data_IF_637886470743
#
_entry.id   IF_637886470743
#
_cell.length_a   1.000
_cell.length_b   1.000
_cell.length_c   1.000
_cell.angle_alpha   90.00
_cell.angle_beta   90.00
_cell.angle_gamma   90.00
#
_symmetry.space_group_name_H-M   'P 1'
#
loop_
_entity.id
_entity.type
_entity.pdbx_description
1 polymer ?
#
# COMPACT_ATOMS: atom_id res chain seq x y z
N UNK A 1 -9.74 36.44 -6.29
CA UNK A 1 -9.88 35.32 -6.00
C UNK A 1 -9.67 34.25 -7.50
N UNK A 2 -8.43 33.63 -7.89
CA UNK A 2 -7.83 32.65 -8.68
C UNK A 2 -8.01 31.62 -7.86
N UNK A 3 -9.02 30.97 -9.34
CA UNK A 3 -8.69 29.29 -8.74
C UNK A 3 -7.90 28.70 -9.92
N UNK A 4 -6.70 28.39 -9.42
CA UNK A 4 -5.64 27.69 -9.81
C UNK A 4 -5.95 26.06 -9.75
N UNK A 5 -6.64 25.95 -10.78
CA UNK A 5 -6.73 24.49 -11.16
C UNK A 5 -5.13 24.14 -12.10
N UNK A 6 -4.83 23.33 -10.87
CA UNK A 6 -3.14 22.65 -11.44
C UNK A 6 -3.65 21.28 -11.94
N UNK A 7 -3.89 21.36 -13.08
CA UNK A 7 -3.82 20.21 -14.17
C UNK A 7 -1.97 20.24 -14.30
N UNK A 8 -1.83 19.15 -13.37
CA UNK A 8 -0.19 18.76 -13.41
C UNK A 8 -0.23 17.30 -13.39
N UNK A 9 -0.55 16.69 -14.91
CA UNK A 9 -0.41 15.30 -15.14
C UNK A 9 0.90 14.71 -14.34
N UNK A 10 0.48 13.40 -13.27
CA UNK A 10 1.69 12.68 -13.32
C UNK A 10 2.08 12.62 -12.06
N UNK A 11 1.32 12.45 -11.11
CA UNK A 11 1.39 11.63 -9.47
C UNK A 11 0.32 11.28 -9.16
N UNK A 12 0.49 9.41 -8.88
CA UNK A 12 -1.06 8.51 -8.80
C UNK A 12 -1.83 9.01 -8.03
N UNK A 13 -2.93 8.14 -7.54
CA UNK A 13 -3.85 8.70 -6.53
C UNK A 13 -3.10 8.81 -5.54
N UNK A 14 -3.58 10.54 -4.59
CA UNK A 14 -3.29 11.06 -3.70
C UNK A 14 -3.16 10.23 -2.28
N UNK A 15 -3.74 9.45 -1.89
CA UNK A 15 -4.27 8.60 -0.97
C UNK A 15 -3.04 7.70 -0.23
N UNK A 16 -1.64 7.44 -1.42
CA UNK A 16 -0.85 6.56 -0.62
C UNK A 16 0.04 7.39 -0.60
N UNK A 17 0.65 8.69 -0.21
CA UNK A 17 1.82 9.53 -0.22
C UNK A 17 1.90 9.76 1.42
N UNK A 18 2.96 9.54 1.67
CA UNK A 18 3.08 9.27 3.35
C UNK A 18 3.21 10.87 3.78
N UNK A 19 3.09 11.70 4.68
CA UNK A 19 2.91 12.67 5.18
C UNK A 19 4.29 13.64 5.19
N UNK A 20 5.25 12.81 5.28
CA UNK A 20 6.39 13.72 5.02
C UNK A 20 6.68 14.41 3.43
N UNK A 21 6.17 13.95 2.56
CA UNK A 21 5.92 14.38 1.26
C UNK A 21 5.01 15.36 0.66
N UNK A 22 4.26 15.69 1.81
CA UNK A 22 3.05 16.95 1.46
C UNK A 22 4.00 18.25 2.25
N UNK A 23 4.90 17.80 2.66
CA UNK A 23 5.81 19.08 4.01
C UNK A 23 7.14 19.36 2.45
N UNK A 24 7.28 18.45 0.87
CA UNK A 24 8.21 18.78 0.20
C UNK A 24 9.78 18.31 0.90
N UNK A 25 9.90 17.32 1.86
CA UNK A 25 11.16 16.77 2.22
C UNK A 25 10.76 15.28 1.25
N UNK A 26 12.73 15.66 0.80
CA UNK A 26 12.64 14.47 0.14
C UNK A 26 12.55 12.81 0.16
N UNK A 27 12.18 12.51 -1.19
CA UNK A 27 11.32 10.94 -0.95
C UNK A 27 12.76 10.06 -0.58
N UNK A 28 12.49 9.46 0.27
CA UNK A 28 12.93 8.49 0.90
C UNK A 28 12.13 6.89 0.95
N UNK A 29 13.15 5.84 1.48
CA UNK A 29 12.72 4.54 1.55
C UNK A 29 11.71 4.71 2.74
N UNK A 30 11.11 4.92 3.47
CA UNK A 30 10.32 5.11 4.41
C UNK A 30 9.00 5.14 3.94
N UNK A 31 8.83 6.32 2.89
CA UNK A 31 7.87 6.76 1.97
C UNK A 31 7.12 5.29 1.36
N UNK A 32 7.53 4.61 1.10
CA UNK A 32 7.39 3.71 0.50
C UNK A 32 6.67 2.50 1.20
N UNK A 33 7.57 2.85 2.31
CA UNK A 33 6.69 1.45 3.39
C UNK A 33 5.52 2.13 4.27
N UNK A 34 5.30 3.15 4.28
CA UNK A 34 4.10 4.02 4.39
C UNK A 34 2.68 3.21 3.35
N UNK A 35 3.19 3.73 1.98
CA UNK A 35 2.34 2.88 1.06
C UNK A 35 1.99 1.83 0.63
N UNK A 36 3.11 0.94 1.30
CA UNK A 36 2.81 -0.08 1.38
C UNK A 36 1.97 -0.58 2.82
N UNK A 37 1.73 0.29 3.60
CA UNK A 37 1.06 0.08 4.80
C UNK A 37 -0.23 0.62 4.37
N UNK A 38 -0.37 1.51 3.33
CA UNK A 38 -1.67 1.57 2.97
C UNK A 38 -2.18 0.52 1.93
N UNK A 39 -1.43 -0.05 1.08
CA UNK A 39 -1.92 -1.39 0.19
C UNK A 39 -2.75 -2.25 1.46
N UNK A 40 -1.27 -2.21 2.20
CA UNK A 40 -1.95 -3.49 3.15
C UNK A 40 -3.38 -3.18 4.04
N UNK A 41 -3.78 -2.00 4.58
CA UNK A 41 -4.71 -1.67 5.09
C UNK A 41 -5.95 -1.95 3.58
N UNK A 42 -5.84 -1.61 2.83
CA UNK A 42 -6.83 -2.15 1.82
C UNK A 42 -6.88 -3.32 1.22
N UNK A 43 -6.08 -4.55 1.48
CA UNK A 43 -6.28 -5.64 1.38
C UNK A 43 -7.11 -5.81 2.77
N UNK A 44 -7.07 -5.51 4.15
CA UNK A 44 -7.76 -5.22 5.16
C UNK A 44 -9.19 -5.59 5.29
N UNK A 45 -9.59 -4.29 4.87
CA UNK A 45 -10.67 -3.99 4.79
C UNK A 45 -11.79 -3.42 3.48
N UNK A 46 -11.28 -3.65 2.31
CA UNK A 46 -11.53 -3.25 1.28
C UNK A 46 -12.19 -1.83 0.75
N UNK A 47 -11.29 -0.97 1.53
CA UNK A 47 -11.64 0.58 1.98
C UNK A 47 -9.82 1.02 1.91
N UNK A 48 -10.16 2.36 1.54
CA UNK A 48 -8.44 3.09 1.78
C UNK A 48 -8.64 3.67 3.12
N UNK A 49 -7.42 3.91 3.78
CA UNK A 49 -6.89 4.47 5.27
C UNK A 49 -7.51 5.74 5.28
N UNK A 50 -7.42 6.62 4.08
CA UNK A 50 -7.36 8.25 3.91
C UNK A 50 -8.22 8.33 3.26
N UNK A 51 -8.98 9.11 3.07
CA UNK A 51 -10.19 9.59 2.32
C UNK A 51 -10.89 10.82 2.31
N UNK A 52 -10.40 11.54 1.37
CA UNK A 52 -11.64 13.14 1.55
C UNK A 52 -11.72 13.50 0.38
N UNK A 53 -13.08 14.79 0.25
CA UNK A 53 -13.28 15.40 -0.76
C UNK A 53 -12.08 16.33 -1.58
N UNK A 54 -11.16 17.22 -0.75
CA UNK A 54 -10.43 17.98 -1.01
C UNK A 54 -8.89 17.31 -0.83
N UNK A 55 -7.87 17.96 -1.40
CA UNK A 55 -6.44 17.51 -1.04
C UNK A 55 -5.81 18.30 0.23
N UNK A 56 -6.24 19.51 0.78
CA UNK A 56 -6.05 20.43 1.78
C UNK A 56 -6.82 18.75 3.00
N UNK A 57 -7.65 18.94 3.00
CA UNK A 57 -8.55 17.74 4.09
C UNK A 57 -7.87 16.62 4.13
N UNK A 58 -7.53 15.74 3.24
CA UNK A 58 -6.53 14.91 2.85
C UNK A 58 -5.49 14.97 3.82
N UNK A 59 -4.61 15.76 3.17
CA UNK A 59 -3.66 16.41 3.87
C UNK A 59 -3.38 16.40 5.21
N UNK A 60 -4.64 16.76 5.63
CA UNK A 60 -4.61 17.18 7.56
C UNK A 60 -5.09 16.07 7.98
N UNK A 61 -5.89 14.87 7.13
CA UNK A 61 -6.56 13.38 7.93
C UNK A 61 -5.12 12.89 7.56
N UNK A 62 -4.32 12.86 7.13
CA UNK A 62 -3.02 11.82 6.70
C UNK A 62 -2.11 12.73 7.85
N UNK A 63 -1.89 13.92 8.12
CA UNK A 63 -0.78 14.09 9.25
C UNK A 63 -1.09 13.68 10.71
N UNK A 64 -2.70 13.81 10.91
CA UNK A 64 -3.39 13.51 12.09
C UNK A 64 -3.03 11.92 12.42
N UNK A 65 -2.69 10.80 11.35
CA UNK A 65 -3.11 9.48 11.64
C UNK A 65 -3.96 9.59 12.08
N UNK A 66 -5.73 9.70 12.13
CA UNK A 66 -6.76 8.94 12.04
C UNK A 66 -6.76 8.10 11.24
N UNK A 67 -7.00 7.05 11.13
CA UNK A 67 -7.61 6.27 9.72
C UNK A 67 -8.63 5.21 11.06
N UNK A 68 -9.75 4.71 10.37
CA UNK A 68 -10.54 3.32 11.19
C UNK A 68 -9.85 2.43 11.18
N UNK A 69 -10.20 1.81 12.54
CA UNK A 69 -9.45 0.60 12.77
C UNK A 69 -9.93 0.01 12.01
N UNK A 70 -8.74 -1.28 11.93
CA UNK A 70 -9.36 -3.04 11.09
C UNK A 70 -10.02 -3.40 11.96
N UNK A 71 -10.56 -4.09 11.81
CA UNK A 71 -12.08 -4.93 12.55
C UNK A 71 -11.70 -5.95 13.50
N UNK A 72 -11.13 -5.59 14.88
CA UNK A 72 -11.24 -6.25 15.89
C UNK A 72 -11.27 -7.73 16.07
N UNK A 73 -10.50 -8.75 16.24
CA UNK A 73 -10.43 -10.46 15.95
C UNK A 73 -10.27 -10.70 14.81
N UNK A 74 -10.94 -9.94 13.42
CA UNK A 74 -10.68 -10.35 12.35
C UNK A 74 -9.31 -11.00 11.74
N UNK A 75 -7.94 -9.95 12.30
CA UNK A 75 -6.59 -10.06 11.35
C UNK A 75 -5.35 -11.11 12.67
N UNK A 76 -4.46 -11.47 12.79
CA UNK A 76 -3.86 -11.82 13.30
C UNK A 76 -3.23 -10.60 14.70
N UNK A 77 -2.93 -10.48 15.71
CA UNK A 77 -2.58 -9.39 16.24
C UNK A 77 -0.73 -8.89 15.69
N UNK A 78 -0.15 -9.85 15.26
CA UNK A 78 1.13 -9.43 14.85
C UNK A 78 0.56 -8.94 13.65
N UNK A 79 -0.38 -9.23 12.67
CA UNK A 79 -0.67 -8.23 11.18
C UNK A 79 -0.83 -6.96 11.11
N UNK A 80 -2.34 -6.86 12.93
CA UNK A 80 -2.33 -5.86 12.69
C UNK A 80 -1.38 -4.73 13.44
N UNK A 81 -0.45 -5.10 14.41
CA UNK A 81 0.93 -5.01 15.03
C UNK A 81 1.51 -4.19 13.73
N UNK A 82 1.94 -4.67 12.52
CA UNK A 82 2.59 -4.81 11.71
C UNK A 82 2.34 -3.65 10.95
N UNK A 83 0.82 -3.46 10.31
CA UNK A 83 0.05 -2.24 9.88
C UNK A 83 0.05 -1.64 10.54
N UNK A 84 0.09 -0.46 11.80
CA UNK A 84 0.34 0.51 12.20
C UNK A 84 1.34 0.53 12.28
N UNK A 85 2.22 0.05 12.67
CA UNK A 85 4.08 0.31 12.56
C UNK A 85 4.16 0.55 11.00
N UNK A 86 3.59 0.19 10.03
CA UNK A 86 3.77 1.01 8.75
C UNK A 86 3.16 2.53 8.46
N UNK A 87 1.95 2.43 8.90
CA UNK A 87 1.02 3.78 8.96
C UNK A 87 1.66 4.84 10.35
N UNK A 88 2.78 4.62 10.62
CA UNK A 88 3.16 5.71 11.48
C UNK A 88 3.75 7.12 11.00
N UNK A 89 3.13 8.33 11.69
CA UNK A 89 3.04 9.63 11.38
C UNK A 89 4.87 9.40 10.87
N UNK A 90 5.68 9.23 12.09
CA UNK A 90 6.94 9.65 12.29
C UNK A 90 7.61 8.25 11.29
N UNK A 91 8.41 8.74 10.08
CA UNK A 91 8.92 8.09 9.47
C UNK A 91 10.15 7.54 10.04
N UNK A 92 10.65 7.70 11.00
CA UNK A 92 11.77 6.67 11.74
C UNK A 92 11.39 5.37 12.86
N UNK A 93 10.39 5.61 13.06
CA UNK A 93 9.37 4.48 13.85
C UNK A 93 8.80 3.50 12.72
N UNK A 94 8.83 3.80 11.50
CA UNK A 94 8.47 2.40 10.28
C UNK A 94 9.70 1.63 10.06
N UNK A 95 9.39 0.46 10.19
CA UNK A 95 9.85 -0.51 9.89
C UNK A 95 10.96 -0.52 8.76
N UNK A 96 12.38 -0.75 8.56
CA UNK A 96 12.91 -1.11 7.26
C UNK A 96 12.34 -2.29 6.70
N UNK A 97 12.01 -2.36 5.19
CA UNK A 97 11.52 -3.60 4.43
C UNK A 97 12.42 -4.74 4.68
N UNK A 98 13.47 -4.64 5.06
CA UNK A 98 14.49 -6.25 5.55
C UNK A 98 13.77 -5.98 6.81
N UNK A 99 13.59 -5.24 7.82
CA UNK A 99 12.88 -6.20 9.35
C UNK A 99 11.40 -6.73 8.96
N UNK A 100 10.70 -5.83 8.00
CA UNK A 100 9.26 -6.93 7.37
C UNK A 100 9.59 -8.27 7.09
N UNK A 101 10.24 -7.78 6.10
CA UNK A 101 10.82 -9.88 5.79
C UNK A 101 11.05 -10.75 6.82
N UNK A 102 11.60 -9.81 7.88
CA UNK A 102 12.09 -10.95 8.87
C UNK A 102 11.54 -10.83 10.02
N UNK A 103 10.14 -10.73 9.87
CA UNK A 103 8.79 -10.63 10.72
C UNK A 103 8.67 -11.95 10.65
N UNK A 104 8.05 -12.55 11.42
CA UNK A 104 7.49 -13.65 11.90
C UNK A 104 6.50 -14.24 10.66
N UNK A 105 5.40 -12.88 10.46
CA UNK A 105 4.23 -13.59 9.82
C UNK A 105 4.95 -13.69 8.59
N UNK A 106 6.13 -12.86 7.73
CA UNK A 106 6.98 -13.08 6.30
C UNK A 106 7.30 -14.23 6.50
N UNK A 107 8.16 -14.71 7.43
CA UNK A 107 8.91 -15.82 7.40
C UNK A 107 7.77 -17.17 7.31
N UNK A 108 6.86 -17.07 8.21
CA UNK A 108 5.61 -18.07 8.10
C UNK A 108 4.82 -17.71 6.49
N UNK A 109 4.57 -17.11 6.33
CA UNK A 109 3.85 -17.35 4.64
C UNK A 109 4.76 -17.41 3.70
N UNK A 110 6.30 -16.88 3.30
CA UNK A 110 6.94 -16.78 2.94
C UNK A 110 7.73 -18.09 2.50
N UNK A 111 7.41 -19.26 3.48
CA UNK A 111 7.68 -20.46 3.48
C UNK A 111 6.54 -21.47 3.22
N UNK A 112 5.39 -20.71 3.14
CA UNK A 112 4.15 -21.18 2.50
C UNK A 112 3.78 -20.90 0.84
N UNK A 113 4.80 -19.94 0.28
CA UNK A 113 4.28 -19.95 -0.69
C UNK A 113 5.40 -20.18 -1.86
N UNK A 114 5.08 -21.55 -2.44
CA UNK A 114 6.39 -21.36 -3.64
C UNK A 114 7.07 -20.51 -4.64
N UNK A 115 6.13 -19.50 -5.32
CA UNK A 115 6.52 -18.59 -6.12
C UNK A 115 7.51 -17.51 -5.21
N UNK A 116 7.21 -16.96 -3.80
CA UNK A 116 8.55 -16.28 -2.84
C UNK A 116 9.43 -16.93 -2.89
N UNK A 117 9.68 -18.41 -2.61
CA UNK A 117 10.71 -19.07 -2.74
C UNK A 117 11.83 -19.28 -4.03
N UNK A 118 10.77 -19.26 -4.72
CA UNK A 118 11.64 -19.11 -6.05
C UNK A 118 11.88 -17.23 -6.58
N UNK A 119 11.11 -16.23 -5.93
CA UNK A 119 11.73 -14.73 -6.35
C UNK A 119 12.98 -15.07 -5.52
N UNK A 120 13.08 -15.31 -4.31
CA UNK A 120 14.53 -14.97 -3.70
C UNK A 120 15.06 -15.60 -4.05
N UNK A 121 15.29 -16.93 -4.59
CA UNK A 121 16.75 -17.90 -5.35
C UNK A 121 16.90 -17.34 -6.37
N UNK A 122 16.02 -16.92 -7.23
CA UNK A 122 16.36 -16.16 -8.44
C UNK A 122 16.70 -14.62 -8.53
N UNK A 123 16.86 -13.74 -7.20
CA UNK A 123 17.69 -12.47 -6.41
C UNK A 123 18.96 -12.58 -6.76
N UNK A 124 19.52 -14.00 -6.10
CA UNK A 124 20.27 -14.10 -5.77
C UNK A 124 21.51 -14.77 -7.26
N UNK A 125 21.03 -14.15 -8.46
CA UNK A 125 21.52 -14.56 -9.84
C UNK A 125 21.00 -13.25 -10.78
N UNK A 126 21.69 -12.31 -10.31
CA UNK A 126 21.75 -10.94 -11.31
C UNK A 126 20.61 -10.06 -10.83
N UNK A 127 21.30 -9.21 -10.59
CA UNK A 127 21.05 -7.66 -10.29
C UNK A 127 21.35 -6.99 -11.26
N UNK A 128 19.93 -7.12 -12.56
CA UNK A 128 19.48 -6.33 -13.66
C UNK A 128 19.13 -5.60 -13.77
N UNK A 129 18.63 -4.37 -13.93
CA UNK A 129 17.25 -3.25 -13.73
C UNK A 129 16.24 -3.48 -14.93
N UNK A 130 16.04 -4.63 -16.03
CA UNK A 130 15.32 -4.68 -17.00
C UNK A 130 14.93 -6.01 -16.75
N UNK A 131 14.63 -7.02 -15.51
CA UNK A 131 14.20 -8.14 -15.69
C UNK A 131 13.05 -8.03 -15.16
N UNK A 132 11.97 -8.50 -16.66
CA UNK A 132 10.45 -8.61 -16.70
C UNK A 132 9.28 -9.22 -16.01
N UNK A 133 9.52 -10.17 -14.73
CA UNK A 133 9.34 -10.46 -14.25
C UNK A 133 8.18 -9.70 -12.71
N UNK A 134 8.70 -8.74 -12.32
CA UNK A 134 8.02 -8.27 -11.46
C UNK A 134 6.89 -7.54 -12.24
N UNK A 135 7.62 -6.78 -13.32
CA UNK A 135 6.40 -6.03 -13.88
C UNK A 135 4.91 -7.15 -14.16
N UNK A 136 5.17 -8.59 -14.82
CA UNK A 136 4.09 -9.32 -15.17
C UNK A 136 3.41 -9.65 -14.19
N UNK A 137 3.73 -9.72 -12.83
CA UNK A 137 2.85 -10.54 -11.98
C UNK A 137 2.36 -9.17 -11.21
N UNK A 138 2.93 -7.88 -11.09
CA UNK A 138 1.69 -6.85 -10.76
C UNK A 138 1.12 -6.92 -11.69
N UNK A 139 1.28 -6.98 -13.29
CA UNK A 139 0.23 -6.90 -14.18
C UNK A 139 -0.99 -7.75 -13.81
N UNK A 140 -0.28 -8.86 -13.73
CA UNK A 140 -1.53 -10.14 -13.81
C UNK A 140 -2.08 -9.74 -12.15
N UNK A 141 -1.93 -9.69 -11.58
CA UNK A 141 -2.19 -8.59 -9.68
C UNK A 141 -3.21 -7.41 -10.40
N UNK A 142 -2.93 -6.95 -10.68
CA UNK A 142 -3.82 -5.96 -11.09
C UNK A 142 -4.65 -5.93 -11.84
N UNK A 143 -4.25 -7.29 -12.89
CA UNK A 143 -5.65 -7.26 -14.10
C UNK A 143 -6.66 -8.52 -13.76
N UNK A 144 -6.12 -9.17 -12.45
CA UNK A 144 -7.12 -9.82 -11.99
C UNK A 144 -8.35 -8.88 -10.25
N UNK A 145 -7.01 -7.52 -9.98
CA UNK A 145 -8.18 -7.50 -9.47
C UNK A 145 -9.46 -6.17 -10.20
N UNK A 146 -8.84 -6.37 -11.48
CA UNK A 146 -9.70 -5.65 -12.16
C UNK A 146 -10.77 -6.34 -12.50
N UNK A 147 -10.85 -7.45 -13.12
CA UNK A 147 -11.91 -8.51 -13.24
C UNK A 147 -12.64 -9.36 -12.45
N UNK A 148 -12.24 -9.04 -11.07
CA UNK A 148 -12.65 -8.84 -10.05
C UNK A 148 -14.43 -7.86 -9.25
N UNK A 149 -13.66 -6.81 -9.83
CA UNK A 149 -14.29 -5.15 -9.33
C UNK A 149 -15.56 -5.53 -10.56
N UNK A 150 -14.84 -5.98 -11.78
CA UNK A 150 -15.72 -5.62 -12.91
C UNK A 150 -16.69 -6.42 -12.99
N UNK A 151 -16.62 -7.47 -12.53
CA UNK A 151 -17.63 -9.24 -12.22
C UNK A 151 -18.18 -8.85 -11.01
N UNK A 152 -18.06 -8.28 -9.64
CA UNK A 152 -18.99 -7.64 -8.64
C UNK A 152 -19.76 -6.33 -8.89
N UNK A 153 -19.25 -5.50 -10.44
CA UNK A 153 -19.96 -4.19 -11.07
C UNK A 153 -20.97 -4.91 -11.63
N UNK A 154 -20.82 -6.11 -12.29
CA UNK A 154 -22.06 -6.35 -13.09
C UNK A 154 -22.83 -7.33 -12.27
N UNK A 155 -23.01 -7.96 -11.72
CA UNK A 155 -24.25 -8.48 -10.87
C UNK A 155 -24.80 -7.76 -9.40
N UNK A 156 -24.43 -6.52 -9.23
CA UNK A 156 -25.29 -5.87 -8.52
C UNK A 156 -26.01 -4.50 -9.33
N UNK A 157 -26.21 -4.26 -10.74
CA UNK A 157 -26.93 -3.23 -11.17
C UNK A 157 -27.40 -3.67 -12.10
N UNK A 158 -28.42 -4.96 -11.56
CA UNK A 158 -29.69 -5.33 -11.97
C UNK A 158 -31.11 -5.25 -10.87
N UNK A 159 -30.57 -4.36 -10.06
CA UNK A 159 -31.98 -4.25 -8.98
C UNK A 159 -31.31 -2.32 -8.52
N UNK A 160 -31.44 -1.67 -9.27
CA UNK A 160 -32.00 -0.48 -9.33
C UNK A 160 -33.20 0.38 -9.81
#
# INVERSE_FOLDING_TARGET
MGTEQFTRSSIGTPYYLAPEIWDKKSYGTKADVWSLGCVLYELCTLKRPFEAQTLSQLSRLIRSGGFAPVIDGLYSKDLTHLLYSLLSIDPNIRPSCQKILESEISKQKFASLPVLQQLVSNESSQLTPSHPYISFELKKGIQLSKTLYESNWIENEGQV
#
